data_IF_911030702991
#
_entry.id   IF_911030702991
#
_cell.length_a   1.000
_cell.length_b   1.000
_cell.length_c   1.000
_cell.angle_alpha   90.00
_cell.angle_beta   90.00
_cell.angle_gamma   90.00
#
_symmetry.space_group_name_H-M   'P 1'
#
loop_
_entity.id
_entity.type
_entity.pdbx_description
1 polymer ?
#
# COMPACT_ATOMS: atom_id res chain seq x y z
N UNK A 1 32.46 23.55 31.50
CA UNK A 1 32.77 22.28 30.84
C UNK A 1 32.23 21.27 30.88
N UNK A 2 30.45 21.25 30.98
CA UNK A 2 29.47 20.56 31.01
C UNK A 2 28.92 21.25 29.38
N UNK A 3 28.94 21.86 28.82
CA UNK A 3 28.01 22.41 27.80
C UNK A 3 28.67 21.85 26.42
N UNK A 4 30.32 21.19 26.15
CA UNK A 4 30.72 21.22 24.97
C UNK A 4 30.50 19.35 24.94
N UNK A 5 30.09 18.89 25.55
CA UNK A 5 29.62 18.07 25.30
C UNK A 5 28.19 17.46 24.80
N UNK A 6 27.10 18.19 25.13
CA UNK A 6 26.08 18.13 25.16
C UNK A 6 25.32 18.90 23.59
N UNK A 7 26.70 19.29 23.09
CA UNK A 7 26.69 20.32 21.69
C UNK A 7 27.47 18.99 20.76
N UNK A 8 28.16 18.28 21.10
CA UNK A 8 28.66 17.39 20.13
C UNK A 8 27.88 16.25 20.45
N UNK A 9 27.03 15.60 21.25
CA UNK A 9 26.08 14.57 21.19
C UNK A 9 24.74 15.10 20.35
N UNK A 10 24.81 16.13 20.18
CA UNK A 10 23.54 17.01 19.27
C UNK A 10 24.05 17.07 18.35
N UNK A 11 24.82 17.55 17.74
CA UNK A 11 25.56 17.17 16.12
C UNK A 11 25.76 15.80 15.62
N UNK A 12 26.08 14.69 16.74
CA UNK A 12 26.24 13.13 16.49
C UNK A 12 25.04 12.48 16.36
N UNK A 13 24.18 12.80 17.34
CA UNK A 13 22.54 12.40 16.87
C UNK A 13 21.88 12.85 15.67
N UNK A 14 21.96 14.43 15.45
CA UNK A 14 21.24 14.80 13.99
C UNK A 14 22.22 14.42 12.40
N UNK A 15 23.13 14.35 12.87
CA UNK A 15 23.80 13.29 11.84
C UNK A 15 23.87 12.04 11.41
N UNK A 16 23.75 11.41 12.58
CA UNK A 16 22.96 10.00 12.57
C UNK A 16 21.44 9.84 12.06
N UNK A 17 20.58 10.56 12.53
CA UNK A 17 19.46 11.29 12.36
C UNK A 17 19.38 11.43 10.63
N UNK A 18 20.10 12.04 10.11
CA UNK A 18 20.14 12.49 8.62
C UNK A 18 20.58 11.39 7.88
N UNK A 19 21.31 10.52 8.16
CA UNK A 19 22.02 9.44 7.61
C UNK A 19 21.03 8.59 7.67
N UNK A 20 20.55 7.66 8.43
CA UNK A 20 18.92 7.17 8.50
C UNK A 20 18.24 7.44 7.65
N UNK A 21 18.02 8.72 7.46
CA UNK A 21 16.65 9.10 6.55
C UNK A 21 17.02 9.04 5.12
N UNK A 22 18.97 9.60 4.98
CA UNK A 22 18.63 9.10 3.49
C UNK A 22 18.94 7.78 3.14
N UNK A 23 19.56 6.80 4.15
CA UNK A 23 19.75 5.04 3.51
C UNK A 23 18.02 4.99 3.54
N UNK A 24 17.18 4.91 4.75
CA UNK A 24 15.93 4.74 4.32
C UNK A 24 15.14 4.82 2.90
N UNK A 25 15.74 6.43 2.89
CA UNK A 25 14.95 6.82 1.12
C UNK A 25 15.98 6.05 -0.06
N UNK A 26 16.85 5.42 0.23
CA UNK A 26 17.40 4.99 -0.68
C UNK A 26 17.47 3.56 -0.74
N UNK A 27 17.15 3.13 -0.24
CA UNK A 27 16.59 1.61 -0.21
C UNK A 27 15.49 1.19 -0.91
N UNK A 28 15.05 2.54 0.10
CA UNK A 28 12.91 2.24 -0.75
C UNK A 28 13.26 2.70 -2.84
N UNK A 29 14.17 3.94 -2.94
CA UNK A 29 14.79 4.42 -4.43
C UNK A 29 15.46 3.27 -5.18
N UNK A 30 15.94 1.89 -4.57
CA UNK A 30 17.21 1.36 -5.39
C UNK A 30 16.08 -0.05 -5.26
N UNK A 31 15.05 -0.49 -4.92
CA UNK A 31 14.60 -1.57 -5.08
C UNK A 31 14.02 -1.79 -6.34
N UNK A 32 13.09 -0.78 -6.97
CA UNK A 32 12.39 -0.60 -7.92
C UNK A 32 13.06 -1.20 -9.33
N UNK A 33 14.38 -0.96 -9.32
CA UNK A 33 15.03 -1.17 -10.76
C UNK A 33 15.53 -2.80 -10.66
N UNK A 34 15.61 -3.89 -9.04
CA UNK A 34 16.44 -4.66 -9.53
C UNK A 34 14.57 -5.98 -9.32
N UNK A 35 14.03 -5.07 -8.79
CA UNK A 35 12.69 -5.79 -8.43
C UNK A 35 11.98 -5.96 -9.81
N UNK A 36 12.04 -5.03 -10.33
CA UNK A 36 11.62 -5.23 -12.59
C UNK A 36 12.30 -6.19 -12.63
N UNK A 37 13.35 -6.30 -12.63
CA UNK A 37 13.97 -7.27 -13.48
C UNK A 37 13.88 -8.62 -13.28
N UNK A 38 13.83 -8.87 -11.86
CA UNK A 38 13.49 -10.34 -11.45
C UNK A 38 11.90 -10.39 -11.53
N UNK A 39 10.99 -9.24 -11.45
CA UNK A 39 9.82 -9.59 -11.90
C UNK A 39 9.30 -10.24 -13.14
N UNK A 40 10.51 -10.21 -14.33
CA UNK A 40 10.07 -10.87 -15.74
C UNK A 40 10.65 -12.05 -15.44
N UNK A 41 11.26 -12.85 -14.52
CA UNK A 41 11.76 -14.02 -14.47
C UNK A 41 10.84 -14.73 -13.57
N UNK A 42 9.77 -14.55 -12.78
CA UNK A 42 8.96 -14.81 -12.21
C UNK A 42 7.48 -15.66 -13.31
N UNK A 43 7.46 -17.14 -13.00
CA UNK A 43 6.36 -17.99 -13.68
C UNK A 43 4.77 -17.33 -13.19
N UNK A 44 4.40 -16.23 -14.06
CA UNK A 44 2.83 -15.67 -13.64
C UNK A 44 1.64 -16.51 -14.50
N UNK A 45 1.61 -17.66 -13.71
CA UNK A 45 0.67 -18.44 -13.34
C UNK A 45 0.30 -19.11 -12.18
N UNK A 46 -0.23 -17.88 -11.14
CA UNK A 46 -1.21 -18.36 -10.16
C UNK A 46 -2.44 -18.72 -10.47
N UNK A 47 -2.44 -20.34 -10.20
CA UNK A 47 -3.95 -20.92 -10.22
C UNK A 47 -4.74 -20.65 -9.08
N UNK A 48 -5.59 -19.99 -9.34
CA UNK A 48 -6.69 -19.41 -8.24
C UNK A 48 -6.68 -21.10 -7.25
N UNK A 49 -6.48 -20.90 -6.24
CA UNK A 49 -6.63 -21.62 -5.00
C UNK A 49 -7.93 -21.73 -4.97
N UNK A 50 -8.47 -22.93 -4.29
CA UNK A 50 -9.89 -23.55 -4.42
C UNK A 50 -10.52 -22.60 -2.99
N UNK A 51 -9.67 -22.24 -2.36
CA UNK A 51 -10.13 -21.34 -1.05
C UNK A 51 -10.12 -19.52 -1.26
N UNK A 52 -9.85 -19.16 -2.90
CA UNK A 52 -10.56 -17.71 -3.19
C UNK A 52 -11.96 -17.77 -3.34
N UNK A 53 -12.30 -16.40 -2.56
CA UNK A 53 -13.66 -16.24 -3.64
C UNK A 53 -13.31 -15.81 -4.93
N UNK A 54 -14.84 -16.06 -5.49
CA UNK A 54 -14.75 -15.24 -7.18
C UNK A 54 -14.48 -14.29 -7.28
N UNK A 55 -13.99 -13.97 -8.50
CA UNK A 55 -13.10 -12.81 -8.54
C UNK A 55 -14.05 -11.83 -9.04
N UNK A 56 -15.49 -12.33 -9.77
CA UNK A 56 -16.46 -11.21 -9.29
C UNK A 56 -16.99 -10.71 -8.43
N UNK A 57 -16.97 -11.34 -7.53
CA UNK A 57 -17.48 -11.04 -5.87
C UNK A 57 -16.66 -10.06 -5.40
N UNK A 58 -15.13 -10.40 -5.44
CA UNK A 58 -14.27 -9.36 -4.53
C UNK A 58 -14.25 -8.22 -5.82
N UNK A 59 -14.34 -7.84 -7.09
CA UNK A 59 -14.80 -7.23 -8.16
C UNK A 59 -15.85 -6.49 -7.60
N UNK A 60 -16.69 -6.52 -7.03
CA UNK A 60 -18.15 -6.26 -6.80
C UNK A 60 -17.88 -5.61 -5.63
N UNK A 61 -17.42 -6.15 -4.57
CA UNK A 61 -17.29 -5.71 -2.73
C UNK A 61 -15.94 -4.19 -3.36
N UNK A 62 -14.90 -4.57 -3.99
CA UNK A 62 -14.01 -3.54 -4.67
C UNK A 62 -14.61 -2.05 -5.01
N UNK A 63 -15.61 -2.23 -6.38
CA UNK A 63 -15.93 -1.67 -6.85
C UNK A 63 -17.41 -0.93 -5.26
N UNK A 64 -18.30 -1.61 -4.94
CA UNK A 64 -18.99 -1.13 -3.58
C UNK A 64 -18.16 -0.35 -2.36
N UNK A 65 -16.98 -0.72 -1.89
CA UNK A 65 -16.09 -0.15 -0.52
C UNK A 65 -15.66 1.43 -1.80
N UNK A 66 -14.79 1.01 -2.75
CA UNK A 66 -14.30 1.80 -3.47
C UNK A 66 -15.38 3.48 -3.13
N UNK A 67 -16.38 3.27 -3.92
CA UNK A 67 -17.45 3.93 -4.05
C UNK A 67 -17.72 4.85 -2.85
N UNK A 68 -17.57 3.83 -1.65
CA UNK A 68 -17.57 4.65 -0.32
C UNK A 68 -16.59 5.39 0.15
N UNK A 69 -15.47 4.93 -0.18
CA UNK A 69 -14.14 5.54 0.25
C UNK A 69 -13.93 6.42 -0.62
N UNK A 70 -14.33 6.73 -1.93
CA UNK A 70 -13.49 7.70 -2.22
C UNK A 70 -14.49 8.95 -1.98
N UNK A 71 -16.30 8.56 -2.22
CA UNK A 71 -17.25 9.50 -1.86
C UNK A 71 -18.44 9.24 -0.47
N UNK A 72 -17.10 9.60 0.67
CA UNK A 72 -17.74 9.59 1.59
C UNK A 72 -18.75 10.17 1.84
N UNK A 73 -19.89 10.03 2.73
CA UNK A 73 -21.15 10.79 3.02
C UNK A 73 -20.77 11.94 3.81
N UNK A 74 -21.36 13.09 3.86
CA UNK A 74 -21.12 14.07 5.05
C UNK A 74 -21.69 13.63 6.25
N UNK A 75 -21.47 14.11 7.28
CA UNK A 75 -21.57 13.66 8.67
C UNK A 75 -21.24 12.12 9.01
N UNK A 76 -20.54 11.51 7.97
CA UNK A 76 -19.91 10.40 8.43
C UNK A 76 -19.12 10.12 9.47
N UNK A 77 -19.13 9.53 10.89
CA UNK A 77 -18.22 9.45 12.06
C UNK A 77 -16.70 9.33 11.34
N UNK A 78 -16.01 9.64 11.86
CA UNK A 78 -14.24 8.61 12.04
C UNK A 78 -14.13 7.32 12.08
N UNK A 79 -15.01 6.77 12.85
CA UNK A 79 -14.82 5.42 12.96
C UNK A 79 -15.88 4.85 11.87
N UNK A 80 -16.78 5.34 11.17
CA UNK A 80 -17.62 4.54 10.02
C UNK A 80 -16.60 4.97 9.29
N UNK A 81 -15.92 6.00 8.65
CA UNK A 81 -14.95 6.41 7.88
C UNK A 81 -13.64 5.56 7.88
N UNK A 82 -12.90 4.97 8.70
CA UNK A 82 -12.11 4.54 9.25
C UNK A 82 -11.68 3.34 9.15
N UNK A 83 -13.54 2.08 9.66
CA UNK A 83 -13.93 1.28 9.02
C UNK A 83 -14.04 0.25 7.94
N UNK A 84 -14.59 1.65 6.68
CA UNK A 84 -14.12 1.44 5.39
C UNK A 84 -13.29 1.79 4.65
N UNK A 85 -12.12 2.42 5.24
CA UNK A 85 -11.10 2.20 4.96
C UNK A 85 -9.94 0.64 4.89
N UNK A 86 -10.80 1.03 5.97
CA UNK A 86 -9.95 -1.39 6.36
C UNK A 86 -10.75 -2.19 5.63
N UNK A 87 -11.57 -1.97 5.15
CA UNK A 87 -12.58 -3.18 4.39
C UNK A 87 -12.17 -3.02 3.34
N UNK A 88 -11.91 -1.46 2.76
CA UNK A 88 -11.34 -1.51 1.36
C UNK A 88 -10.31 -1.87 1.23
N UNK A 89 -9.34 -1.62 1.72
CA UNK A 89 -7.85 -2.23 2.04
C UNK A 89 -7.52 -3.66 2.01
N UNK A 90 -8.61 -4.22 2.29
CA UNK A 90 -8.92 -6.12 2.65
C UNK A 90 -8.94 -6.54 1.44
N UNK A 91 -10.32 -5.45 0.83
CA UNK A 91 -10.60 -6.51 -0.41
C UNK A 91 -9.70 -6.26 -1.62
N UNK A 92 -8.81 -5.05 -1.63
CA UNK A 92 -7.78 -4.37 -2.65
C UNK A 92 -6.91 -5.81 -2.69
N UNK A 93 -6.00 -5.96 -0.56
CA UNK A 93 -5.95 -7.19 -1.09
C UNK A 93 -6.08 -8.75 -1.37
N UNK A 94 -7.35 -8.59 -1.00
CA UNK A 94 -8.10 -10.15 -1.83
C UNK A 94 -7.65 -10.09 -3.67
N UNK A 95 -8.48 -8.99 -3.99
CA UNK A 95 -7.99 -8.95 -5.94
C UNK A 95 -7.11 -9.19 -6.15
N UNK A 96 -5.09 -8.28 -5.01
CA UNK A 96 -3.90 -8.30 -5.36
C UNK A 96 -3.65 -10.29 -5.68
N UNK A 97 -4.28 -10.92 -4.03
CA UNK A 97 -3.69 -12.30 -3.98
C UNK A 97 -4.92 -13.37 -4.88
N UNK A 98 -5.43 -13.37 -5.91
CA UNK A 98 -6.62 -13.77 -6.68
C UNK A 98 -5.96 -13.88 -8.14
N UNK A 99 -4.89 -12.62 -7.88
CA UNK A 99 -4.30 -12.29 -9.58
C UNK A 99 -2.38 -12.22 -9.50
N UNK A 100 -2.14 -12.47 -8.44
CA UNK A 100 -0.66 -12.95 -7.86
C UNK A 100 0.12 -11.69 -7.81
N UNK A 101 -0.57 -10.81 -7.29
CA UNK A 101 0.11 -8.87 -7.30
C UNK A 101 0.31 -9.08 -6.19
N UNK A 102 1.75 -8.96 -6.04
CA UNK A 102 2.64 -8.23 -4.42
C UNK A 102 2.29 -6.74 -4.31
N UNK A 103 2.01 -6.90 -2.96
CA UNK A 103 1.52 -5.09 -2.31
C UNK A 103 2.05 -5.17 -1.24
N UNK A 104 1.66 -4.15 -0.31
CA UNK A 104 1.97 -3.68 1.24
C UNK A 104 1.09 -3.24 1.81
N UNK A 105 -0.05 -3.55 1.57
CA UNK A 105 -1.47 -2.93 2.35
C UNK A 105 -1.78 -3.42 3.68
N UNK A 106 -0.97 -4.16 4.05
CA UNK A 106 -0.63 -5.52 5.27
C UNK A 106 0.23 -4.72 6.09
N UNK A 107 1.19 -4.44 5.88
CA UNK A 107 2.67 -4.14 5.95
C UNK A 107 2.53 -2.59 6.49
N UNK A 108 2.77 -1.81 5.73
CA UNK A 108 2.41 -0.25 5.92
C UNK A 108 2.13 0.41 7.21
N UNK A 109 2.74 0.89 8.09
CA UNK A 109 1.48 1.67 8.82
C UNK A 109 0.70 2.62 8.37
N UNK A 110 -0.38 3.19 8.80
CA UNK A 110 -1.43 4.44 8.72
C UNK A 110 -0.70 5.13 8.71
N UNK A 111 -0.83 6.05 7.39
CA UNK A 111 -0.41 7.22 6.75
C UNK A 111 0.02 7.50 5.22
N UNK A 112 0.19 8.49 4.91
CA UNK A 112 0.65 8.47 3.22
C UNK A 112 0.78 7.64 2.51
N UNK A 113 2.27 7.01 3.35
CA UNK A 113 2.46 5.77 2.26
C UNK A 113 2.01 4.82 2.23
N UNK A 114 0.86 4.54 2.96
CA UNK A 114 0.11 3.72 2.78
C UNK A 114 -1.12 4.24 1.94
N UNK A 115 -1.23 5.08 1.48
CA UNK A 115 -2.31 6.15 0.41
C UNK A 115 -1.69 5.91 -0.74
N UNK A 116 -0.78 5.89 -0.71
CA UNK A 116 0.31 6.03 -1.82
C UNK A 116 -0.10 4.14 -2.57
N UNK A 117 0.20 3.25 -1.66
CA UNK A 117 0.51 1.99 -2.01
C UNK A 117 -1.00 1.63 -2.41
N UNK A 118 -1.94 2.29 -1.22
CA UNK A 118 -3.30 2.11 -2.26
C UNK A 118 -3.81 2.18 -3.36
N UNK A 119 -3.19 3.62 -4.04
CA UNK A 119 -3.34 3.87 -5.31
C UNK A 119 -2.53 3.51 -6.26
N UNK A 120 -1.65 2.77 -5.93
CA UNK A 120 -0.58 2.19 -6.54
C UNK A 120 -1.33 0.56 -7.08
N UNK A 121 -1.73 0.05 -6.26
CA UNK A 121 -2.80 -1.16 -5.76
C UNK A 121 -3.93 -1.10 -6.83
N UNK A 122 -4.82 0.02 -6.85
CA UNK A 122 -5.78 0.00 -7.51
C UNK A 122 -5.32 0.28 -8.91
N UNK A 123 -4.70 1.12 -9.39
CA UNK A 123 -4.33 1.20 -10.93
C UNK A 123 -3.82 0.09 -11.08
N UNK A 124 -2.87 -1.10 -10.33
CA UNK A 124 -2.51 -2.49 -11.02
C UNK A 124 -3.37 -3.82 -10.78
N UNK A 125 -4.52 -3.40 -10.03
CA UNK A 125 -5.21 -4.47 -10.08
C UNK A 125 -6.43 -3.68 -11.62
N UNK A 126 -6.80 -2.75 -11.71
CA UNK A 126 -7.30 -2.23 -13.09
C UNK A 126 -6.52 -2.48 -14.60
N UNK A 127 -5.36 -2.43 -14.18
CA UNK A 127 -4.06 -2.65 -15.59
C UNK A 127 -4.35 -4.75 -15.62
N UNK A 128 -5.17 -5.46 -15.20
CA UNK A 128 -4.72 -6.74 -14.59
C UNK A 128 -6.52 -6.87 -15.21
N UNK A 129 -7.25 -6.22 -15.16
CA UNK A 129 -8.35 -6.27 -15.94
C UNK A 129 -9.92 -6.90 -14.62
N UNK A 130 -9.06 -6.13 -13.35
CA UNK A 130 -10.36 -6.07 -12.21
C UNK A 130 -10.55 -4.49 -12.02
N UNK A 131 -12.34 -4.17 -12.48
CA UNK A 131 -12.02 -2.87 -12.13
C UNK A 131 -12.30 -2.28 -10.82
N UNK A 132 -12.22 -1.93 -10.08
CA UNK A 132 -12.16 -1.15 -8.52
C UNK A 132 -12.57 0.33 -8.27
N UNK A 133 -12.74 0.83 -9.35
CA UNK A 133 -14.00 2.47 -9.35
C UNK A 133 -15.15 1.59 -9.79
N UNK A 134 -16.41 2.46 -9.41
CA UNK A 134 -17.31 2.26 -9.79
C UNK A 134 -17.82 3.81 -10.64
N UNK A 135 -16.95 4.78 -10.82
CA UNK A 135 -16.86 6.38 -11.63
C UNK A 135 -16.61 5.93 -13.36
N UNK A 136 -16.55 5.48 -13.60
CA UNK A 136 -16.23 5.03 -15.85
C UNK A 136 -17.35 5.79 -15.93
#
# INVERSE_FOLDING_TARGET
MAADWAVLAFVIAAIGAALNVRVRRRVLRTGERVGRRLWALVPRRVRPTADSRPIEVIAHDARRLGHRFHHPHRGLTFVKYESTRWAYDKVLAEGCRALGIEHLLGVLPPGPELDAERRRVEWLLYQAGLDVDDAA
#
